data_IF_327241215059
#
_entry.id   IF_327241215059
#
_cell.length_a   1.000
_cell.length_b   1.000
_cell.length_c   1.000
_cell.angle_alpha   90.00
_cell.angle_beta   90.00
_cell.angle_gamma   90.00
#
_symmetry.space_group_name_H-M   'P 1'
#
loop_
_entity.id
_entity.type
_entity.pdbx_description
1 polymer ?
#
# COMPACT_ATOMS: atom_id res chain seq x y z
N UNK A 1 -11.51 -7.91 -8.87
CA UNK A 1 -11.65 -6.42 -7.58
C UNK A 1 -12.07 -7.02 -6.49
N UNK A 2 -11.56 -6.96 -5.46
CA UNK A 2 -12.04 -7.47 -4.27
C UNK A 2 -13.21 -6.58 -3.16
N UNK A 3 -14.26 -7.01 -2.62
CA UNK A 3 -14.86 -6.14 -1.86
C UNK A 3 -14.26 -5.50 -0.45
N UNK A 4 -14.28 -4.11 0.11
CA UNK A 4 -14.07 -4.15 0.90
C UNK A 4 -14.64 -3.96 2.17
N UNK A 5 -14.10 -4.01 3.38
CA UNK A 5 -14.78 -4.39 4.65
C UNK A 5 -15.76 -3.99 4.91
N UNK A 6 -16.55 -2.69 4.70
CA UNK A 6 -17.65 -1.53 4.07
C UNK A 6 -17.94 -1.31 3.13
N UNK A 7 -19.26 -1.95 2.38
CA UNK A 7 -19.79 -1.04 0.97
C UNK A 7 -19.41 -0.07 0.23
N UNK A 8 -19.64 0.76 1.18
CA UNK A 8 -19.23 2.24 0.74
C UNK A 8 -17.99 2.59 0.35
N UNK A 9 -16.60 1.73 0.84
CA UNK A 9 -15.33 1.82 0.67
C UNK A 9 -14.69 1.38 -0.55
N UNK A 10 -16.32 0.26 -1.08
CA UNK A 10 -15.49 -0.61 -2.20
C UNK A 10 -15.35 0.03 -3.49
N UNK A 11 -16.50 1.28 -3.84
CA UNK A 11 -15.90 2.04 -4.91
C UNK A 11 -14.38 2.51 -4.91
N UNK A 12 -13.98 3.19 -4.19
CA UNK A 12 -12.87 3.64 -3.49
C UNK A 12 -11.50 3.01 -3.54
N UNK A 13 -12.07 1.54 -2.88
CA UNK A 13 -10.69 0.55 -3.22
C UNK A 13 -10.38 0.11 -4.49
N UNK A 14 -11.44 -0.14 -5.24
CA UNK A 14 -11.56 -0.39 -6.74
C UNK A 14 -10.62 0.93 -7.38
N UNK A 15 -10.39 2.10 -6.99
CA UNK A 15 -10.02 3.27 -7.70
C UNK A 15 -8.43 2.79 -7.32
N UNK A 16 -8.23 2.60 -6.40
CA UNK A 16 -7.51 3.00 -5.14
C UNK A 16 -6.20 1.21 -6.12
N UNK A 17 -6.77 0.05 -5.78
CA UNK A 17 -6.29 -0.61 -6.62
C UNK A 17 -6.20 -1.05 -7.91
N UNK A 18 -6.72 -0.32 -8.68
CA UNK A 18 -6.54 0.08 -9.68
C UNK A 18 -4.89 1.22 -10.36
N UNK A 19 -5.04 1.68 -9.31
CA UNK A 19 -3.92 2.91 -9.99
C UNK A 19 -2.70 2.47 -9.29
N UNK A 20 -2.51 1.97 -7.79
CA UNK A 20 -1.89 1.39 -7.33
C UNK A 20 -1.37 -0.35 -8.37
N UNK A 21 -1.90 -0.98 -8.82
CA UNK A 21 -1.44 -1.91 -9.47
C UNK A 21 -0.43 -1.58 -11.11
N UNK A 22 -1.12 -0.78 -11.60
CA UNK A 22 -0.48 0.09 -12.59
C UNK A 22 0.71 0.78 -12.09
N UNK A 23 0.79 1.31 -11.53
CA UNK A 23 2.23 1.75 -10.36
C UNK A 23 3.43 0.69 -9.74
N UNK A 24 2.59 -0.44 -9.59
CA UNK A 24 3.18 -1.68 -8.79
C UNK A 24 4.22 -2.44 -10.01
N UNK A 25 3.46 -3.15 -10.82
CA UNK A 25 4.61 -3.07 -11.75
C UNK A 25 5.73 -2.78 -12.33
N UNK A 26 5.45 -1.40 -12.18
CA UNK A 26 7.12 -0.35 -12.95
C UNK A 26 7.78 -0.06 -11.46
N UNK A 27 7.34 -0.12 -10.37
CA UNK A 27 7.98 -0.14 -8.58
C UNK A 27 8.66 -1.33 -8.70
N UNK A 28 8.44 -2.60 -9.08
CA UNK A 28 9.53 -4.11 -8.99
C UNK A 28 10.67 -3.92 -10.16
N UNK A 29 10.43 -3.15 -11.14
CA UNK A 29 11.79 -3.35 -12.09
C UNK A 29 13.26 -3.61 -11.51
N UNK A 30 13.74 -2.27 -10.30
CA UNK A 30 14.81 -2.70 -9.94
C UNK A 30 15.00 -3.97 -9.04
N UNK A 31 14.28 -4.33 -8.44
CA UNK A 31 14.14 -5.81 -7.52
C UNK A 31 14.72 -7.31 -8.59
N UNK A 32 14.00 -6.91 -9.88
CA UNK A 32 14.27 -7.94 -10.87
C UNK A 32 15.49 -7.86 -11.92
N UNK A 33 15.73 -7.24 -11.67
CA UNK A 33 17.50 -6.23 -12.23
C UNK A 33 18.67 -6.70 -12.02
N UNK A 34 19.15 -8.14 -12.69
CA UNK A 34 20.69 -8.48 -12.43
C UNK A 34 21.91 -7.04 -12.62
N UNK A 35 22.28 -6.96 -11.64
CA UNK A 35 23.56 -5.84 -10.97
C UNK A 35 22.74 -5.00 -10.57
N UNK A 36 21.34 -4.43 -9.81
CA UNK A 36 21.32 -3.45 -9.33
C UNK A 36 21.64 -3.26 -8.07
N UNK A 37 22.65 -2.16 -7.80
CA UNK A 37 23.74 -1.63 -6.53
C UNK A 37 22.36 -1.25 -5.74
N UNK A 38 23.22 -1.19 -4.28
CA UNK A 38 21.83 -0.90 -3.32
C UNK A 38 21.68 0.31 -2.94
N UNK A 39 22.01 1.73 -4.10
CA UNK A 39 22.23 2.76 -3.89
C UNK A 39 21.12 3.12 -5.16
N UNK A 40 21.35 2.39 -5.83
CA UNK A 40 20.16 2.59 -7.37
C UNK A 40 18.93 2.32 -7.17
N UNK A 41 19.02 0.98 -6.58
CA UNK A 41 17.86 1.04 -5.98
C UNK A 41 16.95 1.30 -4.63
N UNK A 42 17.76 1.85 -3.69
CA UNK A 42 17.07 3.09 -3.06
C UNK A 42 16.71 4.68 -4.30
N UNK A 43 17.89 4.89 -4.82
CA UNK A 43 17.24 6.20 -5.11
C UNK A 43 16.07 5.84 -6.54
N UNK A 44 15.68 4.49 -6.49
CA UNK A 44 14.56 4.57 -7.85
C UNK A 44 13.48 4.36 -6.77
N UNK A 45 13.57 3.58 -5.91
CA UNK A 45 12.14 3.45 -4.86
C UNK A 45 11.62 4.84 -4.19
N UNK A 46 12.88 5.42 -4.15
CA UNK A 46 12.36 7.12 -4.11
C UNK A 46 11.38 7.66 -5.03
N UNK A 47 12.27 7.64 -5.85
CA UNK A 47 11.45 7.82 -7.28
C UNK A 47 9.85 7.63 -7.79
N UNK A 48 10.09 6.16 -7.64
CA UNK A 48 8.50 5.31 -7.40
C UNK A 48 7.13 6.01 -6.32
N UNK A 49 8.24 6.41 -4.93
CA UNK A 49 7.15 6.67 -4.24
C UNK A 49 6.69 8.76 -4.05
N UNK A 50 7.85 9.06 -5.15
CA UNK A 50 7.04 10.41 -5.58
C UNK A 50 6.11 10.51 -6.36
N UNK A 51 6.30 9.47 -7.47
CA UNK A 51 5.17 8.79 -8.42
C UNK A 51 3.99 8.62 -7.59
N UNK A 52 3.90 7.59 -6.81
CA UNK A 52 2.78 6.55 -6.28
C UNK A 52 2.29 8.57 -5.54
N UNK A 53 2.80 9.17 -5.04
CA UNK A 53 2.13 10.30 -4.31
C UNK A 53 1.09 11.28 -4.90
N UNK A 54 2.12 11.33 -6.32
CA UNK A 54 1.64 12.67 -7.18
C UNK A 54 0.31 11.53 -8.30
N UNK A 55 0.00 10.37 -8.74
CA UNK A 55 -1.18 9.54 -9.59
C UNK A 55 -1.96 8.87 -8.25
N UNK A 56 -1.38 8.33 -7.11
CA UNK A 56 -2.34 7.40 -6.02
C UNK A 56 -2.21 7.70 -4.73
N UNK A 57 -1.58 8.81 -4.40
CA UNK A 57 -1.83 9.38 -3.30
C UNK A 57 -3.36 10.21 -2.06
N UNK A 58 -3.61 10.87 -3.57
CA UNK A 58 -5.37 11.65 -2.98
C UNK A 58 -5.94 10.09 -3.04
N UNK A 59 -5.98 9.09 -4.08
CA UNK A 59 -7.20 8.37 -3.94
C UNK A 59 -6.75 7.26 -3.03
N UNK A 60 -5.71 7.27 -2.02
CA UNK A 60 -5.09 6.13 -1.26
C UNK A 60 -5.49 6.91 -0.04
N UNK A 61 -5.56 7.99 0.44
CA UNK A 61 -5.87 8.94 1.26
C UNK A 61 -7.86 8.93 1.50
N UNK A 62 -8.42 8.74 0.28
CA UNK A 62 -10.38 8.66 0.41
C UNK A 62 -9.76 7.53 1.35
N UNK A 63 -9.63 6.13 0.37
CA UNK A 63 -9.95 4.83 0.71
C UNK A 63 -9.35 4.69 2.17
N UNK A 64 -8.34 5.16 2.43
CA UNK A 64 -7.53 4.65 3.75
C UNK A 64 -8.73 5.42 5.06
N UNK A 65 -9.11 6.57 4.44
CA UNK A 65 -9.91 6.77 5.68
C UNK A 65 -11.27 6.77 5.47
N UNK A 66 -12.16 6.33 4.55
CA UNK A 66 -12.95 5.01 5.11
C UNK A 66 -12.69 4.05 5.63
N UNK A 67 -11.85 3.15 5.09
CA UNK A 67 -11.83 1.88 6.15
C UNK A 67 -11.01 2.25 7.19
N UNK A 68 -10.35 3.41 7.37
CA UNK A 68 -10.18 3.36 8.99
C UNK A 68 -11.30 3.66 9.94
N UNK A 69 -12.62 4.45 9.48
CA UNK A 69 -13.85 4.45 10.02
C UNK A 69 -14.27 2.90 10.22
N UNK A 70 -14.16 2.41 8.64
CA UNK A 70 -15.12 1.06 9.00
C UNK A 70 -14.47 -0.01 10.11
N UNK A 71 -12.99 0.35 9.97
CA UNK A 71 -12.37 -0.44 11.37
C UNK A 71 -12.81 -0.23 12.63
N UNK A 72 -13.09 0.88 13.04
CA UNK A 72 -13.08 2.00 14.25
C UNK A 72 -14.30 1.57 14.75
N UNK A 73 -15.02 1.39 13.55
CA UNK A 73 -16.84 0.94 13.84
C UNK A 73 -17.18 -0.49 14.52
N UNK A 74 -16.41 -0.81 13.47
CA UNK A 74 -15.69 -2.52 13.91
C UNK A 74 -15.45 -2.80 15.03
N UNK A 75 -14.91 -1.99 16.17
CA UNK A 75 -13.99 -2.11 17.37
C UNK A 75 -12.82 -2.82 16.80
N UNK A 76 -12.52 -3.28 15.65
CA UNK A 76 -11.07 -3.86 15.35
C UNK A 76 -9.80 -3.15 15.73
N UNK A 77 -9.97 -1.76 15.67
CA UNK A 77 -8.77 -0.85 15.74
C UNK A 77 -7.51 -1.43 17.06
N UNK A 78 -7.93 -2.18 18.24
CA UNK A 78 -7.44 -2.72 19.60
C UNK A 78 -6.17 -4.12 18.27
N UNK A 79 -7.03 -4.90 17.67
CA UNK A 79 -6.01 -6.33 17.62
C UNK A 79 -5.30 -5.67 16.79
N UNK A 80 -5.67 -5.13 15.27
CA UNK A 80 -4.60 -4.27 14.13
C UNK A 80 -3.48 -3.71 14.58
N UNK A 81 -3.75 -2.58 15.98
CA UNK A 81 -2.62 -2.29 16.31
C UNK A 81 -2.03 -2.96 17.09
N UNK A 82 -2.16 -3.89 17.43
CA UNK A 82 -1.52 -5.47 18.19
C UNK A 82 -0.42 -5.52 17.70
N UNK A 83 -1.29 -6.42 16.50
CA UNK A 83 -0.78 -6.97 15.11
C UNK A 83 -0.02 -6.54 14.31
N UNK A 84 0.14 -5.15 14.08
CA UNK A 84 0.76 -4.05 13.35
C UNK A 84 2.28 -3.92 14.01
N UNK A 85 2.00 -4.23 15.43
CA UNK A 85 3.45 -3.64 16.39
C UNK A 85 4.40 -5.28 16.31
N UNK A 86 4.08 -6.74 16.24
CA UNK A 86 4.53 -7.79 16.08
C UNK A 86 6.18 -8.33 15.39
N UNK A 87 5.91 -7.28 14.15
CA UNK A 87 7.28 -7.35 13.25
C UNK A 87 7.80 -8.93 13.13
N UNK A 88 6.77 -9.58 12.37
CA UNK A 88 7.16 -10.76 12.33
C UNK A 88 8.50 -11.69 11.60
N UNK A 89 8.68 -10.92 10.59
CA UNK A 89 9.85 -11.12 9.97
C UNK A 89 11.16 -10.67 11.03
N UNK A 90 11.30 -11.82 11.87
CA UNK A 90 12.69 -11.74 12.70
C UNK A 90 13.84 -12.01 12.25
N UNK A 91 13.84 -12.85 11.09
CA UNK A 91 14.84 -13.94 10.36
C UNK A 91 15.10 -13.22 9.05
N UNK A 92 15.84 -12.58 8.10
CA UNK A 92 16.19 -12.57 6.82
C UNK A 92 16.03 -13.26 5.53
N UNK A 93 14.79 -13.49 4.42
CA UNK A 93 14.86 -14.39 3.79
C UNK A 93 16.33 -14.82 2.82
#
# INVERSE_FOLDING_TARGET
MANSLSPECTPLKHEYDSCFNAWFEGYLEPAVAPNASAEQRAAYSKQKADEFQEKCGLIWNKYRACVQKAVKDKGLEKVLNQAQDEYPLTEPP
#
